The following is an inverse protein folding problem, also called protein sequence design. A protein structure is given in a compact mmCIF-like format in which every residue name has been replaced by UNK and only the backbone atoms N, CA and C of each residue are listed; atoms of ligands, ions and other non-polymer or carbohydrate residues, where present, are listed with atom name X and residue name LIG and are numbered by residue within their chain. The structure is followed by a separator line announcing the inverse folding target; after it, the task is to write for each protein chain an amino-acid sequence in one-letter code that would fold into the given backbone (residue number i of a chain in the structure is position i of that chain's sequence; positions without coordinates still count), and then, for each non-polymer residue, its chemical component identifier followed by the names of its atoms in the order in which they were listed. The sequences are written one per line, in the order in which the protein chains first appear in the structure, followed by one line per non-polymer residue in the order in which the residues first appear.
data_IF_995693136726
#
_entry.id   IF_995693136726
#
_cell.length_a   1.000
_cell.length_b   1.000
_cell.length_c   1.000
_cell.angle_alpha   90.00
_cell.angle_beta   90.00
_cell.angle_gamma   90.00
#
_symmetry.space_group_name_H-M   'P 1'
#
loop_
_entity.id
_entity.type
_entity.pdbx_description
1 polymer ?
#
# COMPACT_ATOMS: atom_id res chain seq x y z
N UNK A 1 -7.42 3.68 -0.20
CA UNK A 1 -6.78 4.06 -1.59
C UNK A 1 -7.98 4.50 -2.98
N UNK A 2 -8.67 5.96 -1.97
CA UNK A 2 -9.11 6.62 -2.99
C UNK A 2 -8.41 8.16 -3.11
N UNK A 3 -7.51 8.44 -1.94
CA UNK A 3 -6.55 9.55 -2.08
C UNK A 3 -7.34 10.62 -0.72
N UNK A 4 -8.86 9.81 -0.17
CA UNK A 4 -9.04 10.80 1.06
C UNK A 4 -7.75 10.94 2.12
N UNK A 5 -8.41 11.50 2.95
CA UNK A 5 -7.90 12.43 4.35
C UNK A 5 -7.33 11.03 5.37
N UNK A 6 -7.84 10.17 5.26
CA UNK A 6 -6.96 8.70 6.42
C UNK A 6 -5.89 8.46 5.48
N UNK A 7 -5.70 8.44 4.26
CA UNK A 7 -5.01 7.51 3.27
C UNK A 7 -3.56 8.51 3.43
N UNK A 8 -3.50 9.99 2.99
CA UNK A 8 -3.12 11.22 3.29
C UNK A 8 -2.35 10.78 4.71
N UNK A 9 -2.76 10.96 5.61
CA UNK A 9 -3.07 10.96 6.95
C UNK A 9 -1.59 9.48 7.90
N UNK A 10 -1.89 8.38 6.83
CA UNK A 10 -1.74 7.30 7.29
C UNK A 10 -0.33 7.39 6.35
N UNK A 11 -0.09 7.85 5.51
CA UNK A 11 1.09 8.07 4.22
C UNK A 11 2.04 8.86 5.11
N UNK A 12 1.94 9.65 5.73
CA UNK A 12 2.24 11.13 6.39
C UNK A 12 3.20 10.30 7.35
N UNK A 13 2.35 9.27 8.54
CA UNK A 13 2.70 8.82 9.60
C UNK A 13 3.76 7.39 9.94
N UNK A 14 3.81 7.19 8.29
CA UNK A 14 4.60 6.03 7.50
C UNK A 14 5.69 6.44 7.43
N UNK A 15 6.30 7.60 7.15
CA UNK A 15 7.48 8.35 6.38
C UNK A 15 7.13 8.56 4.98
N UNK A 16 5.75 8.61 4.48
CA UNK A 16 5.84 9.24 3.33
C UNK A 16 4.94 10.70 3.09
N UNK A 17 6.39 11.24 3.15
CA UNK A 17 6.10 12.99 3.09
C UNK A 17 5.74 13.80 2.03
N UNK A 18 5.02 14.89 1.70
CA UNK A 18 4.17 15.10 0.88
C UNK A 18 3.57 14.41 -0.44
N UNK A 19 2.98 13.22 0.25
CA UNK A 19 1.91 12.52 -0.08
C UNK A 19 1.23 12.96 -1.57
N UNK A 20 0.57 12.25 -2.97
CA UNK A 20 -0.23 12.86 -3.36
C UNK A 20 -0.12 11.93 -4.06
N UNK A 21 -2.09 11.88 -4.65
CA UNK A 21 -2.20 11.05 -5.73
C UNK A 21 -3.35 11.48 -6.54
N UNK A 22 -3.38 11.06 -7.52
CA UNK A 22 -3.84 11.46 -8.86
C UNK A 22 -5.49 11.18 -8.43
N UNK A 23 -6.30 10.72 -9.32
CA UNK A 23 -7.44 10.37 -9.50
C UNK A 23 -7.57 8.94 -10.06
N UNK A 24 -8.60 8.10 -10.04
CA UNK A 24 -8.44 6.66 -10.40
C UNK A 24 -8.91 7.00 -12.11
N UNK A 25 -8.10 6.61 -13.27
CA UNK A 25 -8.51 7.03 -14.78
C UNK A 25 -8.81 5.32 -14.88
N UNK A 26 -9.97 5.15 -15.87
CA UNK A 26 -10.54 4.01 -16.35
C UNK A 26 -9.37 3.32 -17.78
N UNK A 27 -8.52 2.89 -17.61
CA UNK A 27 -7.85 2.37 -19.12
C UNK A 27 -7.60 1.01 -19.53
N UNK A 28 -9.03 0.32 -19.28
CA UNK A 28 -9.09 -0.93 -19.59
C UNK A 28 -10.26 -1.43 -18.90
N UNK A 29 -11.08 -2.89 -19.45
CA UNK A 29 -12.13 -3.27 -18.67
C UNK A 29 -12.19 -3.90 -17.02
N UNK A 30 -12.77 -3.02 -16.68
CA UNK A 30 -12.55 -3.02 -14.86
C UNK A 30 -11.40 -2.91 -14.60
N UNK A 31 -10.39 -2.09 -15.11
CA UNK A 31 -9.00 -1.40 -14.50
C UNK A 31 -8.87 0.00 -14.84
N UNK A 32 -8.44 0.33 -13.78
CA UNK A 32 -8.10 1.76 -12.85
C UNK A 32 -6.87 1.90 -13.07
N UNK A 33 -6.34 3.36 -13.51
CA UNK A 33 -4.81 3.73 -12.92
C UNK A 33 -5.27 5.06 -12.44
N UNK A 34 -3.80 5.05 -11.60
CA UNK A 34 -3.52 6.19 -11.28
C UNK A 34 -1.99 6.60 -10.30
N UNK A 35 -1.21 7.53 -10.74
CA UNK A 35 -0.34 8.30 -9.98
C UNK A 35 -0.03 8.61 -8.82
N UNK A 36 0.59 8.06 -8.21
CA UNK A 36 1.19 8.29 -6.98
C UNK A 36 2.34 8.91 -6.57
N UNK A 37 2.69 9.97 -5.39
CA UNK A 37 4.07 10.16 -5.14
C UNK A 37 4.03 10.32 -4.00
N UNK A 38 5.29 10.88 -3.04
CA UNK A 38 6.03 10.65 -1.95
C UNK A 38 7.57 10.81 -1.78
N UNK A 39 7.91 11.64 -0.86
CA UNK A 39 9.38 11.67 -0.48
C UNK A 39 9.55 10.66 0.96
N UNK A 40 10.35 10.05 1.03
CA UNK A 40 11.27 9.21 2.62
C UNK A 40 10.94 10.12 3.28
N UNK A 41 10.38 10.15 4.49
CA UNK A 41 11.57 10.89 5.47
C UNK A 41 12.88 10.01 5.80
N UNK A 42 13.86 11.25 5.79
CA UNK A 42 15.07 10.65 6.44
C UNK A 42 15.77 10.12 7.20
N UNK A 43 14.50 10.29 8.22
CA UNK A 43 14.41 10.09 10.10
C UNK A 43 13.99 8.55 9.96
N UNK A 44 13.19 8.07 8.68
CA UNK A 44 12.50 6.98 8.83
C UNK A 44 13.62 6.17 8.21
N UNK A 45 14.06 6.73 6.80
CA UNK A 45 14.81 6.39 5.49
C UNK A 45 16.75 6.40 5.63
N UNK A 46 17.32 5.68 5.84
CA UNK A 46 18.90 6.61 6.01
C UNK A 46 19.18 6.58 4.99
N UNK A 47 18.69 6.44 3.09
CA UNK A 47 18.67 7.16 2.45
C UNK A 47 17.92 8.46 1.33
N UNK A 48 16.70 8.66 2.49
CA UNK A 48 15.99 9.60 1.75
C UNK A 48 15.42 8.83 -0.02
N UNK A 49 15.23 10.34 -0.56
CA UNK A 49 14.63 10.34 -1.59
C UNK A 49 13.02 10.60 -2.20
N UNK A 50 12.97 10.46 -3.40
CA UNK A 50 11.72 10.46 -3.77
C UNK A 50 10.91 9.47 -4.82
N UNK A 51 9.79 8.93 -4.66
CA UNK A 51 9.08 7.71 -5.16
C UNK A 51 8.09 8.17 -6.10
N UNK A 52 7.62 8.23 -7.42
CA UNK A 52 6.96 8.07 -8.44
C UNK A 52 6.51 6.89 -8.57
N UNK A 53 5.40 5.92 -8.78
CA UNK A 53 4.80 5.05 -8.83
C UNK A 53 3.15 4.96 -9.47
N UNK A 54 3.03 4.39 -10.12
CA UNK A 54 1.84 3.73 -10.99
C UNK A 54 1.25 2.88 -9.86
N UNK A 55 -0.18 2.99 -9.95
CA UNK A 55 -0.67 1.81 -8.82
C UNK A 55 -2.32 1.60 -10.29
N UNK A 56 -2.19 0.08 -9.91
CA UNK A 56 -3.33 -0.16 -11.40
C UNK A 56 -4.41 -1.20 -10.35
N UNK A 57 -5.86 -0.25 -10.09
CA UNK A 57 -6.75 -1.40 -9.30
C UNK A 57 -7.39 -2.20 -10.49
N UNK A 58 -8.11 -3.13 -10.12
CA UNK A 58 -9.51 -3.69 -10.35
C UNK A 58 -9.81 -4.63 -9.33
N UNK A 59 -10.59 -4.93 -9.76
CA UNK A 59 -12.20 -5.99 -9.73
C UNK A 59 -11.66 -7.74 -9.39
N UNK A 60 -11.97 -7.92 -8.14
CA UNK A 60 -11.46 -9.52 -8.01
C UNK A 60 -12.88 -10.18 -8.88
N UNK A 61 -11.74 -11.85 -9.74
CA UNK A 61 -13.22 -12.58 -10.28
C UNK A 61 -13.38 -13.32 -9.18
N UNK A 62 -15.34 -13.66 -9.07
CA UNK A 62 -15.74 -14.44 -8.12
C UNK A 62 -15.41 -13.88 -6.33
N UNK A 63 -15.32 -12.66 -6.25
CA UNK A 63 -15.14 -12.46 -4.52
C UNK A 63 -15.62 -10.66 -4.47
N UNK A 64 -16.36 -10.04 -3.75
CA UNK A 64 -16.69 -8.68 -3.21
C UNK A 64 -15.41 -8.34 -3.07
N UNK A 65 -14.59 -7.87 -3.90
CA UNK A 65 -13.27 -7.20 -3.42
C UNK A 65 -12.42 -6.42 -4.57
N UNK A 66 -11.37 -5.98 -4.28
CA UNK A 66 -10.57 -5.37 -5.56
C UNK A 66 -9.32 -5.71 -4.80
N UNK A 67 -8.37 -5.50 -6.27
CA UNK A 67 -7.04 -5.75 -5.99
C UNK A 67 -6.32 -4.23 -6.24
N UNK A 68 -5.11 -3.86 -5.88
CA UNK A 68 -4.05 -3.03 -6.44
C UNK A 68 -2.62 -3.51 -6.52
N UNK A 69 -2.23 -3.27 -7.65
CA UNK A 69 -0.80 -3.69 -8.26
C UNK A 69 0.09 -1.38 -8.00
N UNK A 70 0.90 -2.42 -7.71
CA UNK A 70 1.97 -1.09 -6.91
C UNK A 70 3.67 -1.60 -7.31
N UNK A 71 4.37 -1.54 -7.99
CA UNK A 71 5.46 -1.75 -8.80
C UNK A 71 5.47 -3.35 -8.45
N UNK A 72 6.19 -3.43 -7.46
CA UNK A 72 6.50 -5.71 -6.84
C UNK A 72 5.26 -5.72 -5.66
N UNK A 73 4.48 -4.55 -4.95
CA UNK A 73 3.41 -5.06 -3.93
C UNK A 73 1.77 -4.98 -5.13
N UNK A 74 1.68 -5.99 -4.26
CA UNK A 74 -0.27 -6.09 -5.01
C UNK A 74 -0.69 -6.78 -3.39
N UNK A 75 -1.64 -5.73 -3.10
CA UNK A 75 -2.92 -5.61 -2.27
C UNK A 75 -3.93 -6.43 -2.80
N UNK A 76 -4.55 -7.31 -2.12
CA UNK A 76 -6.03 -8.04 -1.87
C UNK A 76 -6.56 -7.23 -0.99
N UNK A 77 -7.55 -6.87 -1.71
CA UNK A 77 -9.04 -6.62 -0.01
C UNK A 77 -10.32 -7.32 -0.48
N UNK A 78 -11.05 -8.16 0.05
CA UNK A 78 -11.96 -8.87 -0.02
C UNK A 78 -13.00 -8.35 1.48
N UNK A 79 -14.35 -8.60 0.88
CA UNK A 79 -15.38 -8.48 2.14
C UNK A 79 -15.10 -9.96 2.97
N UNK A 80 -15.51 -10.00 3.70
CA UNK A 80 -15.78 -11.30 5.02
C UNK A 80 -17.49 -11.75 4.70
N UNK A 81 -17.70 -12.68 4.05
CA UNK A 81 -19.22 -12.91 3.77
C UNK A 81 -19.94 -13.01 5.25
N UNK A 82 -19.24 -13.84 6.13
CA UNK A 82 -19.71 -13.83 7.47
C UNK A 82 -19.60 -12.85 8.85
N UNK A 83 -19.05 -11.81 7.76
CA UNK A 83 -18.69 -10.42 9.46
C UNK A 83 -18.70 -9.41 8.60
N UNK A 84 -20.11 -8.03 8.75
CA UNK A 84 -20.05 -7.62 8.15
C UNK A 84 -19.16 -6.12 8.51
N UNK A 85 -18.90 -5.64 7.92
CA UNK A 85 -17.71 -3.97 8.29
C UNK A 85 -16.15 -4.76 8.72
N UNK A 86 -16.22 -6.02 7.88
CA UNK A 86 -14.87 -6.61 8.22
C UNK A 86 -14.54 -6.91 6.92
N UNK A 87 -12.97 -6.69 6.79
CA UNK A 87 -12.29 -7.12 5.52
C UNK A 87 -11.30 -8.23 5.91
N UNK A 88 -10.58 -9.21 4.45
CA UNK A 88 -9.10 -9.44 4.78
C UNK A 88 -8.64 -8.66 3.83
N UNK A 89 -7.22 -8.05 4.36
CA UNK A 89 -6.46 -7.76 3.61
C UNK A 89 -5.50 -8.45 3.59
N UNK A 90 -4.62 -8.87 2.12
CA UNK A 90 -3.70 -9.84 1.80
C UNK A 90 -2.85 -9.05 1.08
N UNK A 91 -1.33 -8.70 1.05
CA UNK A 91 -0.38 -7.96 0.51
C UNK A 91 0.79 -8.87 0.36
N UNK A 92 1.16 -9.40 -1.21
CA UNK A 92 2.29 -10.13 -1.66
C UNK A 92 3.41 -8.79 -2.15
N UNK A 93 4.47 -8.92 -2.27
CA UNK A 93 5.72 -8.72 -2.17
C UNK A 93 6.50 -9.36 -3.08
N UNK A 94 6.91 -8.62 -4.23
CA UNK A 94 7.80 -9.52 -5.35
C UNK A 94 9.20 -8.92 -4.94
N UNK A 95 10.44 -9.16 -5.60
CA UNK A 95 11.97 -9.09 -5.86
C UNK A 95 12.05 -9.28 -6.93
N UNK A 96 12.00 -8.91 -7.57
CA UNK A 96 13.24 -8.23 -9.54
C UNK A 96 14.46 -8.10 -9.21
N UNK A 97 15.57 -8.98 -9.50
CA UNK A 97 17.21 -9.11 -9.46
C UNK A 97 17.40 -8.56 -10.78
N UNK A 98 17.72 -7.46 -11.49
CA UNK A 98 18.23 -6.93 -12.67
C UNK A 98 19.71 -7.30 -13.00
N UNK A 99 20.45 -7.33 -12.06
CA UNK A 99 21.93 -7.50 -11.94
C UNK A 99 22.17 -8.19 -10.62
N UNK A 100 23.16 -9.30 -10.69
CA UNK A 100 23.20 -10.29 -9.28
C UNK A 100 24.44 -9.25 -8.77
N UNK A 101 24.34 -9.54 -7.06
CA UNK A 101 25.09 -8.91 -6.33
C UNK A 101 25.46 -10.02 -5.09
N UNK A 102 26.96 -10.19 -4.65
CA UNK A 102 27.25 -10.70 -3.92
C UNK A 102 26.10 -10.79 -2.71
N UNK A 103 25.58 -9.39 -2.24
CA UNK A 103 24.95 -9.04 -1.44
C UNK A 103 23.58 -9.06 -1.42
N UNK A 104 23.14 -10.33 -2.46
CA UNK A 104 21.66 -10.29 -2.72
C UNK A 104 20.76 -10.62 -1.84
N UNK A 105 21.11 -11.80 -1.26
CA UNK A 105 20.76 -12.15 0.27
C UNK A 105 20.09 -11.17 1.16
N UNK A 106 21.26 -10.77 1.73
CA UNK A 106 21.37 -9.67 2.62
C UNK A 106 20.21 -8.54 2.53
N UNK A 107 20.43 -8.17 1.23
CA UNK A 107 19.73 -7.36 0.70
C UNK A 107 18.05 -7.38 0.53
N UNK A 108 17.89 -8.70 -0.29
CA UNK A 108 15.87 -9.00 0.11
C UNK A 108 15.90 -9.30 1.25
N UNK A 109 16.45 -9.71 2.34
CA UNK A 109 16.26 -9.82 3.51
C UNK A 109 15.76 -8.54 4.73
N UNK A 110 16.80 -7.57 4.22
CA UNK A 110 16.32 -6.20 4.81
C UNK A 110 15.38 -5.65 3.94
N UNK A 111 15.15 -6.01 2.73
CA UNK A 111 13.83 -5.37 1.84
C UNK A 111 12.55 -5.95 2.66
N UNK A 112 12.18 -6.96 2.63
CA UNK A 112 11.38 -8.12 3.45
C UNK A 112 11.05 -7.75 4.52
N UNK A 113 12.10 -7.81 5.08
CA UNK A 113 11.68 -7.19 6.82
C UNK A 113 11.34 -5.74 7.00
N UNK A 114 11.96 -4.79 6.36
CA UNK A 114 11.61 -3.43 6.39
C UNK A 114 10.02 -2.68 5.99
N UNK A 115 10.00 -3.84 4.43
CA UNK A 115 8.46 -3.44 3.95
C UNK A 115 7.31 -4.44 4.60
N UNK A 116 7.69 -5.37 5.14
CA UNK A 116 6.66 -6.08 6.22
C UNK A 116 6.25 -5.31 7.64
N UNK A 117 7.55 -4.80 7.70
CA UNK A 117 7.32 -3.52 9.06
C UNK A 117 6.61 -2.58 9.12
N UNK A 118 6.97 -1.85 7.85
CA UNK A 118 5.78 -0.62 7.55
C UNK A 118 4.85 -0.85 7.42
N UNK A 119 4.30 -2.21 6.70
CA UNK A 119 3.07 -2.27 6.12
C UNK A 119 2.28 -3.03 7.36
N UNK A 120 2.49 -3.64 8.58
CA UNK A 120 1.72 -3.68 9.99
C UNK A 120 1.94 -2.22 10.53
N UNK A 121 2.57 -1.51 10.32
CA UNK A 121 2.45 -0.46 11.28
C UNK A 121 1.26 0.90 10.32
N UNK A 122 1.49 0.58 9.08
CA UNK A 122 0.30 1.12 8.05
C UNK A 122 -0.93 0.63 8.05
N UNK A 123 -1.08 -0.42 8.34
CA UNK A 123 -2.51 -1.09 8.46
C UNK A 123 -2.75 -1.00 10.14
N UNK A 124 -2.16 -0.85 10.96
CA UNK A 124 -2.56 -1.06 12.29
C UNK A 124 -3.09 0.66 12.82
N UNK A 125 -2.80 1.27 11.96
CA UNK A 125 -2.46 2.76 12.36
C UNK A 125 -4.21 3.04 11.26
N UNK A 126 -4.57 2.20 9.80
CA UNK A 126 -5.77 2.78 9.32
C UNK A 126 -6.68 1.77 11.22
N UNK A 127 -6.57 0.31 10.84
CA UNK A 127 -7.41 0.27 11.81
C UNK A 127 -7.67 1.19 13.53
N UNK A 128 -6.43 1.75 14.12
CA UNK A 128 -6.43 2.67 15.04
C UNK A 128 -7.55 3.75 14.45
N UNK A 129 -7.60 4.42 13.53
CA UNK A 129 -8.39 5.39 13.03
C UNK A 129 -10.11 4.86 12.81
N UNK A 130 -9.97 3.64 12.32
CA UNK A 130 -11.28 2.98 11.63
C UNK A 130 -12.11 3.07 13.23
N UNK A 131 -11.27 2.91 13.95
CA UNK A 131 -11.76 2.13 15.16
C UNK A 131 -12.15 3.23 16.46
N UNK A 132 -11.35 4.07 16.16
CA UNK A 132 -11.85 5.76 16.96
C UNK A 132 -12.58 6.52 16.45
N UNK A 133 -13.19 6.61 15.22
CA UNK A 133 -14.02 7.01 14.52
C UNK A 133 -15.45 6.26 15.05
N UNK A 134 -15.58 5.17 14.71
CA UNK A 134 -16.55 4.27 15.51
C UNK A 134 -17.00 4.31 16.97
N UNK A 135 -16.18 5.13 17.79
CA UNK A 135 -16.53 5.20 19.39
C UNK A 135 -17.19 6.47 19.47
N UNK A 136 -18.25 7.07 18.36
CA UNK A 136 -17.91 7.98 18.65
C UNK A 136 -19.99 7.83 18.23
N UNK A 137 -20.43 6.97 18.21
CA UNK A 137 -22.22 6.93 18.04
C UNK A 137 -23.04 6.79 19.38
#
# INVERSE_FOLDING_TARGET
FSGGQLEHKVMQKTGCLDYSSTEWELVGRNIYKRQISYKFDKALSRYGGEASTTQQKYTLVNQDGWAIEELQLKYYMANIPSKPNTCNVQVLLGIAWLKSTKQQKKVTKNIMSNTSNRLKELFSLVEKDLTSRNGGS
#
